data_IF_822785374282
#
_entry.id   IF_822785374282
#
_cell.length_a   1.000
_cell.length_b   1.000
_cell.length_c   1.000
_cell.angle_alpha   90.00
_cell.angle_beta   90.00
_cell.angle_gamma   90.00
#
_symmetry.space_group_name_H-M   'P 1'
#
loop_
_entity.id
_entity.type
_entity.pdbx_description
1 polymer ?
#
# COMPACT_ATOMS: atom_id res chain seq x y z
N UNK A 1 1.37 -9.06 -0.62
CA UNK A 1 -0.28 -8.67 -0.96
C UNK A 1 -1.17 -9.08 0.41
N UNK A 2 -2.12 -8.10 1.00
CA UNK A 2 -3.27 -9.12 2.16
C UNK A 2 -4.22 -10.26 1.40
N UNK A 3 -4.46 -10.94 2.02
CA UNK A 3 -4.79 -12.14 1.46
C UNK A 3 -6.00 -11.78 0.70
N UNK A 4 -6.89 -12.27 -0.76
CA UNK A 4 -7.97 -11.68 -1.11
C UNK A 4 -8.97 -12.11 -0.39
N UNK A 5 -9.74 -11.01 0.30
CA UNK A 5 -10.91 -10.88 0.91
C UNK A 5 -10.81 -10.94 2.40
N UNK A 6 -9.33 -10.39 2.70
CA UNK A 6 -9.06 -10.64 4.53
C UNK A 6 -9.34 -9.30 4.76
N UNK A 7 -10.07 -8.58 4.10
CA UNK A 7 -9.99 -7.17 5.09
C UNK A 7 -8.89 -5.97 4.46
N UNK A 8 -9.17 -4.64 4.40
CA UNK A 8 -8.19 -3.97 4.08
C UNK A 8 -6.69 -3.66 5.00
N UNK A 9 -5.90 -3.07 4.78
CA UNK A 9 -5.38 -2.64 5.46
C UNK A 9 -4.95 -1.25 5.95
N UNK A 10 -5.16 -0.95 7.03
CA UNK A 10 -5.32 0.45 7.58
C UNK A 10 -4.09 0.97 7.76
N UNK A 11 -3.53 2.01 7.35
CA UNK A 11 -1.97 2.94 7.57
C UNK A 11 -2.41 3.84 8.47
N UNK A 12 -2.24 4.17 9.70
CA UNK A 12 -2.55 4.85 10.49
C UNK A 12 -1.58 6.21 11.08
N UNK A 13 -1.94 7.11 10.57
CA UNK A 13 -1.03 8.60 10.59
C UNK A 13 -1.65 9.07 12.37
N UNK A 14 -0.44 10.09 12.70
CA UNK A 14 -1.02 11.28 13.37
C UNK A 14 -0.79 12.39 13.18
N UNK A 15 -0.63 13.51 14.29
CA UNK A 15 -0.73 14.84 13.68
C UNK A 15 0.60 15.12 12.83
N UNK A 16 1.11 14.83 13.20
CA UNK A 16 2.53 15.29 12.77
C UNK A 16 3.44 14.30 11.66
N UNK A 17 2.25 13.04 11.03
CA UNK A 17 2.88 12.32 9.77
C UNK A 17 2.80 13.43 8.95
N UNK A 18 3.69 13.38 7.70
CA UNK A 18 3.95 13.80 6.67
C UNK A 18 3.51 13.20 5.68
N UNK A 19 3.42 13.79 4.22
CA UNK A 19 3.19 12.91 3.21
C UNK A 19 4.46 11.85 2.70
N UNK A 20 5.60 12.31 2.98
CA UNK A 20 7.32 12.01 3.18
C UNK A 20 7.10 10.63 4.11
N UNK A 21 6.27 10.64 5.15
CA UNK A 21 6.55 9.23 6.22
C UNK A 21 5.93 8.45 5.90
N UNK A 22 4.26 8.88 5.34
CA UNK A 22 3.29 7.59 4.49
C UNK A 22 3.61 7.24 3.29
N UNK A 23 4.10 8.04 2.54
CA UNK A 23 4.65 7.28 1.36
C UNK A 23 5.49 5.96 0.91
N UNK A 24 6.79 5.86 1.97
CA UNK A 24 7.21 4.71 1.31
C UNK A 24 6.44 3.25 1.98
N UNK A 25 5.15 3.39 2.39
CA UNK A 25 4.28 1.83 3.08
C UNK A 25 2.68 2.15 2.01
N UNK A 26 2.46 3.45 1.85
CA UNK A 26 1.69 4.07 0.88
C UNK A 26 1.46 3.50 -0.26
N UNK A 27 3.13 3.93 -1.18
CA UNK A 27 3.04 3.67 -2.50
C UNK A 27 3.70 2.40 -3.36
N UNK A 28 3.99 0.87 -2.08
CA UNK A 28 3.41 -0.54 -2.75
C UNK A 28 1.85 -0.66 -3.21
N UNK A 29 0.72 0.00 -2.43
CA UNK A 29 -0.23 0.17 -2.66
C UNK A 29 -1.06 0.64 -3.64
N UNK A 30 -0.59 1.93 -3.70
CA UNK A 30 -0.64 2.98 -4.86
C UNK A 30 -0.57 3.08 -6.06
N UNK A 31 0.58 2.24 -6.33
CA UNK A 31 1.39 2.28 -7.55
C UNK A 31 0.76 0.57 -8.34
N UNK A 32 0.01 -0.09 -7.39
CA UNK A 32 -0.03 -1.53 -8.16
C UNK A 32 -1.82 -1.51 -8.01
N UNK A 33 -1.95 -2.78 -8.60
CA UNK A 33 -3.24 -3.15 -8.37
C UNK A 33 -4.27 -3.45 -7.12
N UNK A 34 -2.71 -3.40 -5.91
CA UNK A 34 -3.65 -3.54 -5.06
C UNK A 34 -3.93 -2.12 -3.86
N UNK A 35 -4.64 -1.20 -4.75
CA UNK A 35 -5.26 -0.12 -4.62
C UNK A 35 -6.42 0.36 -3.58
N UNK A 36 -7.09 -0.52 -3.74
CA UNK A 36 -8.20 -0.78 -2.85
C UNK A 36 -7.99 -1.74 -1.85
N UNK A 37 -6.87 -2.49 -1.16
CA UNK A 37 -6.35 -3.14 -0.28
C UNK A 37 -6.03 -2.53 1.05
N UNK A 38 -5.94 -0.96 0.96
CA UNK A 38 -5.72 0.22 1.84
C UNK A 38 -6.42 0.43 2.63
N UNK A 39 -6.46 1.25 3.29
CA UNK A 39 -7.03 3.33 3.83
C UNK A 39 -6.45 3.25 4.49
N UNK A 40 -6.15 4.56 4.61
CA UNK A 40 -5.50 5.87 4.85
C UNK A 40 -6.31 6.51 6.08
N UNK A 41 -5.88 6.17 7.50
CA UNK A 41 -6.63 7.21 8.77
C UNK A 41 -5.75 7.95 9.26
N UNK A 42 -6.18 9.57 8.91
CA UNK A 42 -5.62 10.46 9.00
C UNK A 42 -6.45 11.39 10.36
N UNK A 43 -5.78 11.79 11.43
CA UNK A 43 -6.75 12.89 12.37
C UNK A 43 -7.27 13.71 11.46
N UNK A 44 -8.01 14.51 11.55
CA UNK A 44 -9.09 15.90 11.27
C UNK A 44 -7.83 16.94 11.62
N UNK A 45 -7.11 17.10 12.30
CA UNK A 45 -6.39 18.00 13.12
C UNK A 45 -4.96 17.90 11.75
N UNK A 46 -4.43 17.12 11.19
CA UNK A 46 -3.57 17.02 10.08
C UNK A 46 -3.85 17.78 8.77
N UNK A 47 -4.43 19.19 8.87
CA UNK A 47 -4.88 19.45 7.33
C UNK A 47 -4.30 19.45 6.43
N UNK A 48 -2.78 19.44 6.68
CA UNK A 48 -1.67 19.25 5.83
C UNK A 48 -1.60 18.06 4.83
N UNK A 49 -1.41 17.21 5.38
CA UNK A 49 -1.69 15.07 5.10
C UNK A 49 -3.06 15.44 4.25
N UNK A 50 -4.13 15.86 4.87
CA UNK A 50 -5.45 15.89 4.29
C UNK A 50 -4.97 16.61 3.02
N UNK A 51 -4.69 17.76 2.57
CA UNK A 51 -4.42 18.94 1.70
C UNK A 51 -3.43 17.76 0.49
N UNK A 52 -2.32 17.58 0.86
CA UNK A 52 -1.62 16.65 0.24
C UNK A 52 -2.17 15.62 -0.66
N UNK A 53 -2.80 14.69 0.34
CA UNK A 53 -3.28 13.69 -0.47
C UNK A 53 -4.71 13.85 -1.36
N UNK A 54 -5.39 14.80 -1.09
CA UNK A 54 -6.28 15.56 -1.58
C UNK A 54 -6.00 16.07 -3.39
N UNK A 55 -4.43 16.30 -3.40
CA UNK A 55 -3.72 16.68 -4.72
C UNK A 55 -3.37 15.35 -5.44
N UNK A 56 -3.51 14.24 -5.09
CA UNK A 56 -3.26 13.10 -5.75
C UNK A 56 -4.34 12.29 -6.54
N UNK A 57 -3.66 12.16 -8.02
CA UNK A 57 -4.56 12.23 -9.34
C UNK A 57 -5.31 10.44 -8.90
N UNK A 58 -4.74 9.57 -8.48
CA UNK A 58 -5.72 8.58 -8.07
C UNK A 58 -6.65 8.64 -6.49
N UNK A 59 -6.75 10.07 -6.30
CA UNK A 59 -7.68 9.71 -4.73
C UNK A 59 -7.45 8.55 -3.99
N UNK A 60 -6.27 8.53 -2.65
CA UNK A 60 -6.70 7.33 -1.98
C UNK A 60 -7.68 7.10 -1.31
N UNK A 61 -8.24 5.85 -0.88
CA UNK A 61 -8.85 5.95 0.24
C UNK A 61 -8.62 6.65 1.89
N UNK A 62 -9.47 7.55 2.14
CA UNK A 62 -9.07 8.64 3.56
C UNK A 62 -10.16 8.50 4.48
N UNK A 63 -9.78 7.95 5.50
CA UNK A 63 -10.86 7.97 6.62
C UNK A 63 -10.25 9.27 7.71
N UNK A 64 -11.32 9.83 8.15
CA UNK A 64 -10.56 11.11 8.91
C UNK A 64 -11.05 10.33 10.46
N UNK A 65 -9.88 9.93 11.11
CA UNK A 65 -10.11 10.10 12.50
C UNK A 65 -9.26 9.66 13.73
N UNK A 66 -8.64 10.41 14.75
CA UNK A 66 -8.01 9.86 15.26
C UNK A 66 -6.34 8.74 15.75
N UNK A 67 -7.65 7.58 14.94
CA UNK A 67 -6.93 6.20 15.33
C UNK A 67 -8.05 5.31 14.75
N UNK A 68 -7.96 4.02 14.83
CA UNK A 68 -8.38 2.99 14.61
C UNK A 68 -9.63 2.41 15.39
N UNK A 69 -10.87 2.51 15.53
CA UNK A 69 -11.42 2.43 16.84
C UNK A 69 -12.18 0.95 16.36
N UNK A 70 -12.18 0.26 15.50
CA UNK A 70 -12.26 -1.14 15.07
C UNK A 70 -11.52 -1.42 14.77
N UNK A 71 -10.55 -2.44 15.61
CA UNK A 71 -9.43 -3.16 14.96
C UNK A 71 -9.35 -4.21 14.48
N UNK A 72 -10.65 -5.09 14.45
CA UNK A 72 -10.91 -6.64 14.09
C UNK A 72 -11.66 -6.45 12.51
N UNK A 73 -12.18 -4.96 12.00
CA UNK A 73 -12.49 -4.58 10.84
C UNK A 73 -11.23 -4.74 10.23
N UNK A 74 -10.08 -4.19 10.34
CA UNK A 74 -8.84 -4.52 9.44
C UNK A 74 -8.30 -5.69 9.67
N UNK A 75 -7.36 -6.39 8.26
CA UNK A 75 -6.74 -7.35 8.20
C UNK A 75 -5.02 -7.22 8.79
N UNK A 76 -4.84 -5.49 9.07
CA UNK A 76 -3.85 -5.33 9.34
C UNK A 76 -3.78 -3.70 9.51
N UNK A 77 -2.92 -3.74 10.42
CA UNK A 77 -3.04 -2.02 11.21
C UNK A 77 -1.40 -1.65 11.04
N UNK A 78 -1.17 -0.73 10.15
CA UNK A 78 0.27 -0.36 10.24
C UNK A 78 0.35 1.04 10.55
N UNK A 79 1.04 1.43 11.83
CA UNK A 79 1.29 2.83 12.33
C UNK A 79 2.36 3.52 11.46
N UNK A 80 1.85 4.67 10.93
CA UNK A 80 3.18 5.51 10.20
C UNK A 80 3.84 6.18 11.34
N UNK A 81 5.23 6.01 11.16
CA UNK A 81 6.26 6.36 12.18
C UNK A 81 7.26 7.49 11.38
N UNK A 82 7.56 8.56 12.03
CA UNK A 82 8.53 9.80 11.10
C UNK A 82 9.72 8.49 10.75
N UNK A 83 10.33 9.04 9.66
CA UNK A 83 11.10 8.74 8.90
C UNK A 83 12.70 9.75 9.16
N UNK A 84 13.44 8.84 9.95
CA UNK A 84 14.54 9.73 9.97
C UNK A 84 15.91 9.56 9.21
N UNK A 85 15.11 8.72 8.08
CA UNK A 85 16.15 8.18 7.13
C UNK A 85 15.82 7.81 6.10
N UNK A 86 15.64 8.04 4.75
CA UNK A 86 15.08 7.51 3.59
C UNK A 86 15.55 6.16 3.27
N UNK A 87 15.13 4.73 3.08
CA UNK A 87 15.68 3.52 2.91
C UNK A 87 16.50 3.95 1.46
N UNK A 88 17.69 3.45 1.37
CA UNK A 88 18.02 3.03 -0.07
C UNK A 88 17.43 2.61 -0.77
N UNK A 89 17.54 3.14 -2.09
CA UNK A 89 16.75 2.69 -2.88
C UNK A 89 16.24 1.00 -3.59
N UNK A 90 17.26 0.30 -3.24
CA UNK A 90 17.81 -0.69 -3.06
C UNK A 90 16.75 -1.65 -1.96
N UNK A 91 16.77 -1.32 -0.64
CA UNK A 91 16.41 -1.86 0.30
C UNK A 91 14.96 -1.41 0.36
N UNK A 92 14.35 -0.43 -0.08
CA UNK A 92 12.98 -0.06 -0.54
C UNK A 92 11.98 -1.20 -0.94
N UNK A 93 12.83 -1.48 -2.64
CA UNK A 93 11.89 -2.76 -3.45
C UNK A 93 12.05 -3.84 -2.11
N UNK A 94 12.97 -4.15 -2.23
CA UNK A 94 13.23 -6.02 -0.94
C UNK A 94 12.10 -5.35 0.21
N UNK A 95 12.67 -4.38 0.30
CA UNK A 95 11.54 -4.37 1.95
C UNK A 95 10.29 -4.59 1.57
N UNK A 96 9.44 -3.57 0.86
CA UNK A 96 8.26 -3.29 0.35
C UNK A 96 7.69 -3.92 -0.76
N UNK A 97 9.00 -4.52 -1.76
CA UNK A 97 7.53 -5.02 -2.54
C UNK A 97 8.59 -6.85 -2.84
N UNK A 98 7.68 -7.49 -1.68
CA UNK A 98 7.75 -8.94 -2.07
C UNK A 98 8.27 -9.48 -3.53
N UNK A 99 8.75 -9.71 -3.92
CA UNK A 99 9.40 -9.82 -5.02
C UNK A 99 9.75 -11.44 -5.43
N UNK A 100 7.87 -12.47 -5.49
CA UNK A 100 8.50 -14.08 -5.26
C UNK A 100 8.95 -13.88 -6.57
N UNK A 101 10.19 -14.46 -7.05
CA UNK A 101 10.49 -15.72 -7.98
C UNK A 101 9.83 -16.84 -7.92
N UNK A 102 8.86 -16.82 -8.68
CA UNK A 102 7.42 -17.51 -9.62
C UNK A 102 8.21 -18.05 -11.03
N UNK A 103 9.21 -18.96 -11.60
CA UNK A 103 9.94 -19.20 -12.57
C UNK A 103 8.84 -20.74 -13.01
N UNK A 104 8.63 -20.23 -14.35
CA UNK A 104 8.22 -21.34 -14.75
C UNK A 104 9.97 -22.43 -15.97
N UNK A 105 9.61 -23.71 -15.30
CA UNK A 105 11.05 -24.21 -15.84
C UNK A 105 10.57 -24.79 -17.72
N UNK A 106 8.95 -24.53 -17.99
CA UNK A 106 8.60 -24.93 -19.49
C UNK A 106 8.94 -23.71 -20.38
N UNK A 107 9.77 -24.90 -21.64
CA UNK A 107 9.69 -23.88 -22.85
C UNK A 107 8.54 -23.38 -23.14
N UNK A 108 8.37 -22.00 -23.87
CA UNK A 108 7.14 -21.41 -24.75
C UNK A 108 5.60 -21.14 -23.31
N UNK A 109 6.11 -21.06 -22.03
CA UNK A 109 4.70 -20.96 -21.21
C UNK A 109 4.01 -20.24 -21.55
N UNK A 110 3.60 -19.45 -22.52
CA UNK A 110 2.31 -19.22 -22.41
C UNK A 110 1.47 -18.91 -21.60
N UNK A 111 0.59 -20.11 -21.57
CA UNK A 111 -0.29 -20.30 -20.54
C UNK A 111 -0.21 -20.04 -19.13
N UNK A 112 1.36 -19.93 -18.54
CA UNK A 112 1.31 -19.38 -17.49
C UNK A 112 1.93 -18.19 -16.93
N UNK A 113 2.33 -16.95 -18.42
CA UNK A 113 2.43 -15.74 -18.32
C UNK A 113 0.30 -15.46 -18.20
N UNK A 114 -0.20 -15.88 -18.91
CA UNK A 114 -1.85 -15.81 -19.37
C UNK A 114 -2.93 -15.89 -18.34
N UNK A 115 -1.93 -17.06 -17.33
CA UNK A 115 -2.39 -16.80 -16.09
C UNK A 115 -2.31 -16.03 -14.97
N UNK A 116 -0.94 -15.80 -14.85
CA UNK A 116 -0.16 -15.03 -13.85
C UNK A 116 -0.83 -13.38 -14.06
N UNK A 117 -0.76 -13.23 -15.21
CA UNK A 117 -1.18 -11.83 -15.84
C UNK A 117 -2.45 -11.60 -15.50
N UNK A 118 -3.67 -12.52 -15.58
CA UNK A 118 -4.98 -12.27 -15.29
C UNK A 118 -4.94 -12.72 -13.68
N UNK A 119 -3.73 -13.00 -13.06
CA UNK A 119 -4.21 -12.87 -11.57
C UNK A 119 -4.62 -11.92 -11.00
N UNK A 120 -5.63 -11.43 -9.90
CA UNK A 120 -5.71 -10.59 -9.26
C UNK A 120 -5.07 -10.56 -7.85
N UNK A 121 -4.06 -11.54 -7.59
CA UNK A 121 -3.69 -11.79 -6.44
C UNK A 121 -2.22 -11.34 -6.39
N UNK A 122 -1.23 -11.47 -7.57
CA UNK A 122 -0.22 -10.69 -7.88
C UNK A 122 -0.28 -9.38 -8.43
N UNK A 123 1.13 -8.55 -7.61
CA UNK A 123 1.48 -7.16 -7.70
C UNK A 123 1.62 -6.60 -9.07
N UNK A 124 0.63 -5.78 -10.19
CA UNK A 124 1.14 -5.34 -11.39
C UNK A 124 1.09 -3.88 -11.38
N UNK A 125 2.06 -3.34 -11.54
CA UNK A 125 2.17 -2.03 -12.03
C UNK A 125 0.50 -1.67 -12.52
N UNK A 126 -0.18 -0.86 -11.98
CA UNK A 126 -1.33 -0.41 -11.99
C UNK A 126 -0.97 0.28 -13.54
N UNK A 127 -1.96 0.60 -14.88
CA UNK A 127 -1.69 1.91 -15.55
C UNK A 127 -1.92 3.35 -15.19
#
# INVERSE_FOLDING_TARGET
APPLGAGKTALVCTESTTIDDLAPVMLPFYATNARDAYQIVVPPSNASLLSALSKLPSKPAVKKADGVADAASYYNIVHVSPMSSFPLVGHFVSLYISVGHCKSVKGDDDAFFDAFEASPKWLRVGP
#
